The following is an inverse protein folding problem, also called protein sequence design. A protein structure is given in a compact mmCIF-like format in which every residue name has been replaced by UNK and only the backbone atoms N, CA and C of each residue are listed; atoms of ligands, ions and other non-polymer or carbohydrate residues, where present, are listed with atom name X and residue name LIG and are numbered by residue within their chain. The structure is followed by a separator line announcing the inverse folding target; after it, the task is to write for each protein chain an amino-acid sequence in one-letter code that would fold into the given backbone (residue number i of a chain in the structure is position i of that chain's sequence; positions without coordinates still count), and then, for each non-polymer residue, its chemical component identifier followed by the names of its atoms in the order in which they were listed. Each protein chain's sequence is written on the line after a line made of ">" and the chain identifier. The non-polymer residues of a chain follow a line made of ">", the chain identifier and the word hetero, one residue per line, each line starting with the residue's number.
data_IF_798215075743
#
_entry.id   IF_798215075743
#
_cell.length_a   1.000
_cell.length_b   1.000
_cell.length_c   1.000
_cell.angle_alpha   90.00
_cell.angle_beta   90.00
_cell.angle_gamma   90.00
#
_symmetry.space_group_name_H-M   'P 1'
#
loop_
_entity.id
_entity.type
_entity.pdbx_description
1 polymer ?
#
# COMPACT_ATOMS: atom_id res chain seq x y z
N UNK A 1 -9.62 17.27 22.53
CA UNK A 1 -10.05 15.99 21.52
C UNK A 1 -9.10 14.74 22.05
N UNK A 2 -10.28 13.66 21.65
CA UNK A 2 -9.49 12.18 22.20
C UNK A 2 -9.94 11.31 20.81
N UNK A 3 -8.91 11.03 20.29
CA UNK A 3 -9.25 10.22 19.04
C UNK A 3 -9.76 8.76 19.04
N UNK A 4 -10.49 8.31 18.75
CA UNK A 4 -11.31 6.87 19.09
C UNK A 4 -10.72 5.62 18.22
N UNK A 5 -9.95 6.22 16.65
CA UNK A 5 -9.25 5.30 16.26
C UNK A 5 -8.60 6.24 14.77
N UNK A 6 -7.04 4.94 14.64
CA UNK A 6 -6.60 5.80 13.00
C UNK A 6 -7.77 4.67 12.39
N UNK A 7 -8.78 5.09 11.24
CA UNK A 7 -9.41 4.36 10.29
C UNK A 7 -8.89 4.27 9.05
N UNK A 8 -8.01 5.24 8.31
CA UNK A 8 -7.74 4.98 6.89
C UNK A 8 -6.97 6.20 6.92
N UNK A 9 -6.50 5.93 5.31
CA UNK A 9 -5.64 6.57 4.51
C UNK A 9 -6.29 6.81 3.07
N UNK A 10 -6.30 7.95 2.66
CA UNK A 10 -6.38 8.23 1.40
C UNK A 10 -4.99 8.73 0.80
N UNK A 11 -4.90 7.58 -0.78
CA UNK A 11 -3.52 7.51 -1.08
C UNK A 11 -4.08 8.43 -2.91
N UNK A 12 -3.09 8.86 -3.32
CA UNK A 12 -3.64 9.24 -5.28
C UNK A 12 -2.85 8.59 -5.60
N UNK A 13 -2.82 8.02 -6.54
CA UNK A 13 -2.53 6.89 -7.54
C UNK A 13 -2.66 7.81 -9.12
N UNK A 14 -1.99 6.93 -10.21
CA UNK A 14 -1.40 7.49 -11.41
C UNK A 14 -2.98 6.47 -11.89
N UNK A 15 -2.78 5.73 -11.91
CA UNK A 15 -4.19 4.54 -12.67
C UNK A 15 -4.47 3.62 -11.52
N UNK A 16 -5.71 3.66 -11.17
CA UNK A 16 -6.35 2.89 -10.63
C UNK A 16 -6.49 1.36 -10.83
N UNK A 17 -6.40 1.21 -12.25
CA UNK A 17 -6.57 -0.29 -12.62
C UNK A 17 -5.20 -0.86 -12.42
N UNK A 18 -4.16 -0.35 -12.46
CA UNK A 18 -2.45 -1.12 -12.32
C UNK A 18 -2.38 -0.55 -10.83
N UNK A 19 -3.10 -0.20 -9.87
CA UNK A 19 -3.24 -0.46 -7.99
C UNK A 19 -3.79 -1.40 -7.72
N UNK A 20 -5.31 -1.58 -8.53
CA UNK A 20 -6.06 -2.64 -8.10
C UNK A 20 -5.35 -3.93 -8.46
N UNK A 21 -4.57 -3.94 -9.18
CA UNK A 21 -3.90 -5.21 -10.04
C UNK A 21 -2.93 -5.52 -8.78
N UNK A 22 -2.02 -4.79 -9.02
CA UNK A 22 -1.14 -5.05 -7.94
C UNK A 22 -1.09 -5.16 -6.50
N UNK A 23 -2.54 -4.53 -5.67
CA UNK A 23 -2.57 -5.05 -4.29
C UNK A 23 -3.45 -6.59 -4.31
N UNK A 24 -4.11 -6.75 -5.64
CA UNK A 24 -4.94 -8.01 -5.63
C UNK A 24 -3.73 -8.92 -5.56
N UNK A 25 -2.92 -9.00 -6.52
CA UNK A 25 -1.44 -10.24 -6.42
C UNK A 25 -0.77 -10.00 -4.86
N UNK A 26 -1.13 -8.85 -3.97
CA UNK A 26 -0.05 -8.93 -2.54
C UNK A 26 -1.52 -9.77 -1.65
N UNK A 27 -2.71 -10.13 -2.20
CA UNK A 27 -3.76 -10.40 -1.45
C UNK A 27 -5.02 -9.53 -0.55
N UNK A 28 -4.98 -8.48 -1.46
CA UNK A 28 -5.81 -7.37 -0.50
C UNK A 28 -6.83 -7.69 -1.61
N UNK A 29 -8.29 -7.53 -1.04
CA UNK A 29 -9.93 -7.82 -1.35
C UNK A 29 -10.22 -6.38 -1.40
N UNK A 30 -10.91 -6.14 -2.52
CA UNK A 30 -11.46 -4.20 -2.66
C UNK A 30 -12.85 -4.35 -2.19
N UNK A 31 -13.28 -3.76 -1.23
CA UNK A 31 -14.43 -3.21 -0.96
C UNK A 31 -15.45 -2.26 -2.32
N UNK A 32 -14.69 -1.23 -2.73
CA UNK A 32 -15.08 -1.11 -3.84
C UNK A 32 -13.84 -0.73 -5.23
N UNK A 33 -14.38 -0.76 -6.35
CA UNK A 33 -13.69 -0.29 -7.21
C UNK A 33 -14.95 0.16 -8.46
N UNK A 34 -14.61 1.61 -8.74
CA UNK A 34 -14.90 2.65 -9.46
C UNK A 34 -13.91 2.91 -10.60
N UNK A 35 -14.76 3.24 -11.74
CA UNK A 35 -13.64 3.70 -12.63
C UNK A 35 -12.05 4.86 -12.08
N UNK A 36 -12.34 5.51 -11.12
CA UNK A 36 -11.68 6.54 -10.97
C UNK A 36 -11.08 5.88 -9.65
N UNK A 37 -11.96 5.31 -8.66
CA UNK A 37 -11.44 5.18 -7.04
C UNK A 37 -11.19 3.78 -6.99
N UNK A 38 -10.37 2.88 -6.01
CA UNK A 38 -10.60 1.80 -5.63
C UNK A 38 -10.40 1.81 -3.70
N UNK A 39 -11.07 0.92 -3.63
CA UNK A 39 -10.96 1.21 -2.25
C UNK A 39 -10.26 -0.56 -0.90
N UNK A 40 -9.55 -1.08 -0.61
CA UNK A 40 -9.14 -2.30 0.38
C UNK A 40 -10.10 -1.91 1.54
N UNK A 41 -9.94 -2.39 2.47
CA UNK A 41 -10.01 -2.58 3.67
C UNK A 41 -9.41 -4.34 4.14
N UNK A 42 -8.44 -3.94 5.42
CA UNK A 42 -7.67 -4.83 5.98
C UNK A 42 -8.12 -4.76 7.76
N UNK A 43 -9.25 -5.75 8.26
CA UNK A 43 -10.21 -5.48 9.59
C UNK A 43 -10.63 -4.08 9.49
N UNK A 44 -10.55 -3.05 10.52
CA UNK A 44 -11.20 -1.37 10.65
C UNK A 44 -10.95 -1.06 9.61
N UNK A 45 -9.10 -0.88 8.98
CA UNK A 45 -8.64 -0.07 8.41
C UNK A 45 -9.04 -0.10 7.11
N UNK A 46 -8.81 1.23 6.26
CA UNK A 46 -9.26 1.36 5.10
C UNK A 46 -8.30 2.23 4.49
N UNK A 47 -8.06 2.04 2.99
CA UNK A 47 -6.86 2.76 2.24
C UNK A 47 -8.00 3.15 0.71
N UNK A 48 -8.29 4.14 0.82
CA UNK A 48 -8.79 4.87 -0.82
C UNK A 48 -7.83 5.38 -1.41
N UNK A 49 -7.87 5.00 -2.47
CA UNK A 49 -6.73 5.22 -4.03
C UNK A 49 -8.06 5.65 -4.53
N UNK A 50 -7.29 6.99 -4.99
CA UNK A 50 -8.14 8.28 -6.05
C UNK A 50 -7.00 8.09 -7.06
N UNK A 51 -7.31 8.25 -8.19
CA UNK A 51 -6.58 8.76 -9.52
C UNK A 51 -6.51 10.41 -9.16
N UNK A 52 -5.17 10.48 -9.76
CA UNK A 52 -4.99 12.37 -9.40
C UNK A 52 -5.33 13.06 -10.36
N UNK A 53 -5.60 12.59 -11.68
CA UNK A 53 -5.97 13.16 -12.37
C UNK A 53 -7.52 13.41 -12.88
N UNK A 54 -8.05 12.94 -11.47
CA UNK A 54 -9.78 13.39 -11.40
C UNK A 54 -9.83 14.33 -9.87
N UNK A 55 -9.01 14.77 -9.13
CA UNK A 55 -8.85 15.57 -8.14
C UNK A 55 -9.26 17.19 -8.50
N UNK A 56 -10.53 17.61 -8.06
CA UNK A 56 -11.08 19.33 -8.64
C UNK A 56 -11.15 19.72 -7.19
N UNK A 57 -9.88 19.74 -6.33
CA UNK A 57 -10.22 20.64 -4.78
C UNK A 57 -8.66 21.11 -5.05
N UNK A 58 -8.42 22.56 -5.56
CA UNK A 58 -7.42 23.05 -5.60
C UNK A 58 -6.38 22.98 -4.82
N UNK A 59 -6.99 22.72 -3.15
CA UNK A 59 -5.73 22.38 -1.95
C UNK A 59 -5.30 21.32 -2.44
N UNK A 60 -5.31 20.27 -3.34
CA UNK A 60 -4.61 18.60 -3.46
C UNK A 60 -4.20 18.45 -4.55
N UNK A 61 -4.32 19.17 -5.26
CA UNK A 61 -3.90 19.06 -6.68
C UNK A 61 -2.00 19.00 -6.83
N UNK A 62 -1.44 19.69 -6.21
CA UNK A 62 -0.36 19.54 -6.02
C UNK A 62 0.53 18.14 -5.39
N UNK A 63 -0.25 17.72 -4.60
CA UNK A 63 -0.42 16.53 -3.56
C UNK A 63 -0.56 15.30 -4.64
N UNK A 64 -2.10 15.49 -5.13
CA UNK A 64 -2.61 14.23 -6.19
C UNK A 64 -1.24 14.30 -7.00
N UNK A 65 -0.70 15.14 -7.82
CA UNK A 65 0.29 15.12 -8.93
C UNK A 65 1.15 15.23 -8.39
N UNK A 66 2.52 15.40 -7.48
CA UNK A 66 3.68 14.83 -7.04
C UNK A 66 3.61 13.25 -7.27
N UNK A 67 5.14 13.46 -8.15
CA UNK A 67 6.08 12.41 -8.38
C UNK A 67 6.82 11.89 -7.05
N UNK A 68 6.89 12.98 -5.80
CA UNK A 68 6.99 12.21 -4.44
C UNK A 68 6.21 11.19 -3.86
N UNK A 69 5.22 10.60 -4.60
CA UNK A 69 4.36 10.27 -3.58
C UNK A 69 4.80 8.78 -2.53
N UNK A 70 4.17 9.25 -1.44
CA UNK A 70 4.89 7.92 -0.21
C UNK A 70 5.73 8.55 0.44
N UNK A 71 6.55 9.40 -0.07
CA UNK A 71 7.99 10.01 0.49
C UNK A 71 7.83 10.08 2.24
N UNK A 72 8.89 9.83 2.72
CA UNK A 72 8.52 9.78 4.41
C UNK A 72 7.63 8.69 5.15
N UNK A 73 6.38 8.01 3.85
CA UNK A 73 5.49 7.36 4.67
C UNK A 73 6.38 5.94 4.37
N UNK A 74 5.73 4.70 5.30
CA UNK A 74 5.91 3.40 5.56
C UNK A 74 4.39 2.43 5.23
N UNK A 75 3.74 1.64 4.84
CA UNK A 75 2.77 1.19 5.16
C UNK A 75 3.44 -0.28 6.06
N UNK A 76 2.75 -0.31 7.14
CA UNK A 76 3.19 -1.77 7.77
C UNK A 76 2.34 -2.83 7.33
N UNK A 77 2.28 -4.12 6.57
CA UNK A 77 1.54 -5.23 6.78
C UNK A 77 1.87 -6.34 7.66
N UNK A 78 1.57 -6.81 8.35
CA UNK A 78 1.46 -8.09 8.98
C UNK A 78 1.21 -9.43 8.02
N UNK A 79 2.55 -10.52 8.80
CA UNK A 79 1.72 -11.27 7.88
C UNK A 79 2.15 -12.51 8.99
N UNK A 80 1.56 -13.86 8.57
CA UNK A 80 1.78 -15.21 9.34
C UNK A 80 3.37 -15.19 9.33
N UNK A 81 3.58 -15.23 7.89
CA UNK A 81 5.12 -16.35 7.38
C UNK A 81 5.95 -15.16 6.42
N UNK A 82 6.65 -14.52 6.32
CA UNK A 82 7.04 -13.76 5.84
C UNK A 82 7.71 -14.26 4.46
N UNK A 83 8.39 -15.66 5.04
CA UNK A 83 9.14 -16.36 3.22
C UNK A 83 8.55 -16.31 2.82
N UNK A 84 7.21 -16.92 3.18
CA UNK A 84 5.99 -17.15 2.54
C UNK A 84 5.57 -16.34 1.39
N UNK A 85 4.89 -15.16 1.98
CA UNK A 85 4.60 -14.26 1.67
C UNK A 85 5.86 -13.30 0.33
N UNK A 86 6.97 -13.57 0.70
CA UNK A 86 7.98 -13.40 -0.47
C UNK A 86 7.81 -14.15 -1.42
N UNK A 87 8.10 -15.44 -1.45
CA UNK A 87 8.02 -16.24 -2.70
C UNK A 87 6.54 -16.21 -2.94
N UNK A 88 5.60 -16.10 -2.96
CA UNK A 88 4.32 -15.80 -3.35
C UNK A 88 4.69 -14.69 -4.13
N UNK A 89 4.49 -13.62 -3.76
CA UNK A 89 4.32 -12.13 -4.58
C UNK A 89 5.54 -12.03 -5.51
N UNK A 90 6.76 -12.98 -5.43
CA UNK A 90 7.77 -13.16 -6.71
C UNK A 90 7.16 -14.09 -7.87
N UNK A 91 6.64 -15.44 -7.19
CA UNK A 91 5.62 -16.38 -8.00
C UNK A 91 4.98 -15.40 -9.21
N UNK A 92 4.18 -14.52 -8.58
CA UNK A 92 3.43 -13.20 -9.32
C UNK A 92 4.02 -12.60 -9.81
N UNK A 93 5.33 -12.54 -9.97
CA UNK A 93 5.94 -11.54 -10.68
C UNK A 93 6.27 -10.15 -10.51
N UNK A 94 5.93 -9.96 -9.32
CA UNK A 94 6.00 -9.11 -8.98
C UNK A 94 8.00 -9.09 -8.15
N UNK A 95 8.44 -7.75 -8.34
CA UNK A 95 9.60 -7.51 -7.48
C UNK A 95 10.21 -6.89 -6.24
N UNK A 96 10.05 -7.46 -5.02
CA UNK A 96 10.15 -6.43 -4.12
C UNK A 96 11.37 -5.88 -4.37
N UNK A 97 11.98 -4.91 -3.31
CA UNK A 97 12.90 -3.57 -3.45
C UNK A 97 13.93 -4.56 -2.71
N UNK A 98 13.74 -5.95 -1.62
CA UNK A 98 14.35 -5.87 -0.18
C UNK A 98 13.90 -7.71 -0.09
N UNK A 99 15.24 -8.82 0.23
CA UNK A 99 14.37 -9.93 0.32
C UNK A 99 14.40 -9.62 2.17
N UNK A 100 13.75 -11.03 2.22
CA UNK A 100 13.35 -10.93 3.92
C UNK A 100 14.60 -11.52 4.78
N UNK A 101 14.91 -9.83 5.86
CA UNK A 101 15.88 -10.29 6.46
C UNK A 101 15.23 -9.87 7.88
N UNK A 102 16.11 -10.66 9.33
CA UNK A 102 15.83 -10.06 10.17
C UNK A 102 16.60 -8.67 10.56
N UNK A 103 16.02 -7.64 11.44
CA UNK A 103 16.40 -6.15 11.50
C UNK A 103 16.55 -6.06 13.07
N UNK A 104 17.35 -5.30 13.90
CA UNK A 104 17.22 -4.96 15.24
C UNK A 104 16.18 -4.51 15.74
N UNK A 105 15.68 -3.90 15.14
CA UNK A 105 14.10 -3.72 16.06
C UNK A 105 13.16 -4.22 16.05
N UNK A 106 13.48 -5.87 16.08
CA UNK A 106 13.13 -7.24 16.54
C UNK A 106 11.96 -7.87 15.11
N UNK A 107 11.99 -7.44 14.30
CA UNK A 107 10.67 -7.75 13.18
C UNK A 107 11.96 -8.71 12.00
N UNK A 108 10.88 -9.53 10.99
CA UNK A 108 11.82 -10.27 10.01
C UNK A 108 10.79 -9.61 9.20
N UNK A 109 11.28 -8.67 8.20
CA UNK A 109 10.87 -8.07 7.15
C UNK A 109 11.43 -7.83 5.54
N UNK A 110 10.59 -7.86 4.65
CA UNK A 110 10.97 -7.50 3.08
C UNK A 110 9.96 -5.96 2.79
N UNK A 111 10.41 -5.48 1.73
CA UNK A 111 10.06 -4.46 1.30
C UNK A 111 9.40 -4.95 0.05
N UNK A 112 8.07 -4.05 -0.85
CA UNK A 112 7.83 -3.82 -2.15
C UNK A 112 7.43 -2.50 -2.40
N UNK A 113 7.66 -1.99 -3.49
CA UNK A 113 7.07 -0.59 -3.65
C UNK A 113 5.42 -0.93 -4.66
N UNK A 114 4.45 -0.17 -4.39
CA UNK A 114 3.34 0.07 -5.39
C UNK A 114 3.77 0.61 -6.45
N UNK A 115 3.04 0.93 -7.69
CA UNK A 115 3.31 0.98 -8.85
C UNK A 115 3.70 2.33 -9.49
N UNK A 116 3.06 3.64 -8.14
CA UNK A 116 3.00 4.73 -7.86
C UNK A 116 4.47 5.11 -6.93
N UNK A 117 5.30 3.98 -6.24
CA UNK A 117 5.88 3.82 -5.77
C UNK A 117 6.08 4.10 -3.87
N UNK A 118 4.78 4.13 -3.38
CA UNK A 118 4.23 4.02 -2.07
C UNK A 118 5.01 2.74 -1.31
N UNK A 119 5.57 2.99 -0.44
CA UNK A 119 6.29 1.91 0.58
C UNK A 119 6.12 1.17 0.75
N UNK A 120 5.68 -0.60 1.06
CA UNK A 120 4.90 -0.95 1.82
C UNK A 120 6.38 -2.37 2.82
N UNK A 121 5.51 -2.10 3.96
CA UNK A 121 6.93 -3.49 4.69
C UNK A 121 6.20 -4.66 5.34
N UNK A 122 6.13 -5.69 4.50
CA UNK A 122 5.85 -6.86 5.07
C UNK A 122 6.40 -7.26 6.16
N UNK A 123 6.12 -7.66 7.25
CA UNK A 123 6.77 -7.85 8.60
C UNK A 123 6.15 -9.23 9.19
N UNK A 124 6.64 -9.81 10.10
CA UNK A 124 6.47 -10.42 11.29
C UNK A 124 7.58 -10.10 12.47
N UNK A 125 6.74 -9.59 13.72
CA UNK A 125 7.91 -9.52 14.48
C UNK A 125 8.15 -11.00 15.33
N UNK A 126 9.18 -11.01 15.49
CA UNK A 126 10.04 -12.44 15.93
C UNK A 126 9.84 -12.72 17.58
#
# INVERSE_FOLDING_TARGET
>A
MRPKSVSGLVCYVKDVNKTAEFYEQLGFQFRLRESNRVMVNVNWFWIDFLESDNEDKPEFVKEATSSNKGSGMFLYVSVDDVDEAYKDVVSKGLKPSSEPRDWPWGNREFVIRDPDGYKIVIFKRK
#
